data_IF_456940444668
#
_entry.id   IF_456940444668
#
_cell.length_a   1.000
_cell.length_b   1.000
_cell.length_c   1.000
_cell.angle_alpha   90.00
_cell.angle_beta   90.00
_cell.angle_gamma   90.00
#
_symmetry.space_group_name_H-M   'P 1'
#
loop_
_entity.id
_entity.type
_entity.pdbx_description
1 polymer ?
#
# COMPACT_ATOMS: atom_id res chain seq x y z
N UNK A 1 -25.12 -2.43 -25.52
CA UNK A 1 -24.55 -1.67 -25.71
C UNK A 1 -24.28 -0.82 -24.43
N UNK A 2 -25.04 -0.53 -23.63
CA UNK A 2 -24.99 0.41 -22.13
C UNK A 2 -24.16 -0.12 -21.42
N UNK A 3 -24.08 -1.74 -21.21
CA UNK A 3 -23.89 -2.32 -19.50
C UNK A 3 -21.89 -2.12 -20.23
N UNK A 4 -21.27 -2.22 -21.16
CA UNK A 4 -20.03 -2.09 -21.82
C UNK A 4 -19.42 -1.00 -20.96
N UNK A 5 -19.61 0.44 -21.95
CA UNK A 5 -19.81 1.45 -21.10
C UNK A 5 -19.44 1.34 -19.72
N UNK A 6 -20.49 1.31 -19.13
CA UNK A 6 -20.77 1.42 -17.49
C UNK A 6 -19.28 0.78 -16.82
N UNK A 7 -19.36 -0.69 -17.02
CA UNK A 7 -17.98 -1.15 -16.78
C UNK A 7 -16.84 -0.55 -17.33
N UNK A 8 -16.83 -0.11 -18.30
CA UNK A 8 -15.38 0.61 -18.75
C UNK A 8 -15.18 2.13 -17.80
N UNK A 9 -15.74 2.39 -17.66
CA UNK A 9 -15.80 3.69 -16.83
C UNK A 9 -15.68 3.50 -15.37
N UNK A 10 -16.52 2.40 -15.05
CA UNK A 10 -16.09 1.80 -13.49
C UNK A 10 -14.92 1.75 -13.05
N UNK A 11 -14.44 0.68 -13.95
CA UNK A 11 -12.91 0.19 -14.18
C UNK A 11 -11.67 1.32 -14.55
N UNK A 12 -11.64 2.64 -15.34
CA UNK A 12 -10.74 3.10 -15.52
C UNK A 12 -11.16 4.53 -14.36
N UNK A 13 -12.32 4.41 -13.89
CA UNK A 13 -12.59 5.81 -12.45
C UNK A 13 -11.79 4.62 -10.87
N UNK A 14 -11.73 3.45 -11.23
CA UNK A 14 -11.52 3.14 -9.84
C UNK A 14 -9.95 2.65 -10.09
N UNK A 15 -9.13 2.37 -11.56
CA UNK A 15 -7.81 1.83 -11.52
C UNK A 15 -7.32 3.47 -11.44
N UNK A 16 -7.19 4.54 -11.94
CA UNK A 16 -7.36 5.65 -12.08
C UNK A 16 -6.15 5.96 -11.04
N UNK A 17 -6.32 6.13 -9.64
CA UNK A 17 -6.12 6.91 -8.39
C UNK A 17 -5.21 5.07 -8.17
N UNK A 18 -5.42 3.95 -7.98
CA UNK A 18 -4.05 2.98 -8.06
C UNK A 18 -2.56 3.65 -9.01
N UNK A 19 -3.46 3.61 -10.35
CA UNK A 19 -2.30 3.68 -11.22
C UNK A 19 -1.67 5.52 -11.12
N UNK A 20 -2.31 6.16 -10.84
CA UNK A 20 -1.56 7.38 -10.24
C UNK A 20 -0.49 6.73 -9.14
N UNK A 21 -0.94 6.32 -8.24
CA UNK A 21 -0.15 6.54 -7.18
C UNK A 21 1.34 5.59 -7.09
N UNK A 22 1.09 4.37 -8.00
CA UNK A 22 1.90 3.52 -8.38
C UNK A 22 3.15 4.55 -9.72
N UNK A 23 2.70 5.14 -10.54
CA UNK A 23 3.13 6.00 -11.14
C UNK A 23 4.22 7.12 -10.67
N UNK A 24 3.78 7.18 -9.24
CA UNK A 24 4.63 7.74 -8.24
C UNK A 24 5.46 7.47 -7.52
N UNK A 25 5.41 6.32 -7.39
CA UNK A 25 6.47 5.39 -6.43
C UNK A 25 7.28 5.00 -7.98
N UNK A 26 6.90 4.75 -8.48
CA UNK A 26 8.09 4.30 -10.17
C UNK A 26 8.80 5.90 -10.44
N UNK A 27 8.35 6.65 -9.99
CA UNK A 27 8.68 7.80 -10.06
C UNK A 27 9.80 8.67 -9.58
N UNK A 28 9.53 8.05 -8.48
CA UNK A 28 10.21 8.26 -6.88
C UNK A 28 11.55 7.26 -7.29
N UNK A 29 11.24 6.05 -7.34
CA UNK A 29 12.30 5.11 -7.70
C UNK A 29 13.15 5.57 -9.04
N UNK A 30 13.05 6.47 -9.69
CA UNK A 30 13.83 6.60 -10.84
C UNK A 30 14.72 8.09 -10.28
N UNK A 31 13.94 8.42 -9.25
CA UNK A 31 14.32 10.17 -9.18
C UNK A 31 15.30 9.66 -8.04
N UNK A 32 15.16 8.81 -6.70
CA UNK A 32 15.98 8.46 -5.57
C UNK A 32 17.56 7.88 -6.16
N UNK A 33 17.21 7.07 -7.83
CA UNK A 33 18.03 6.17 -8.03
C UNK A 33 19.45 7.42 -8.77
N UNK A 34 18.50 8.43 -9.78
CA UNK A 34 19.55 9.17 -10.23
C UNK A 34 20.36 10.22 -9.49
N UNK A 35 19.49 10.78 -8.24
CA UNK A 35 19.61 11.68 -7.14
C UNK A 35 21.03 10.73 -6.30
N UNK A 36 21.30 9.38 -6.16
CA UNK A 36 22.36 8.59 -5.52
C UNK A 36 23.41 8.68 -6.13
N UNK A 37 23.21 8.66 -8.19
CA UNK A 37 23.83 8.52 -8.97
C UNK A 37 24.80 9.94 -9.31
N UNK A 38 24.32 10.55 -8.69
CA UNK A 38 24.98 12.45 -8.84
C UNK A 38 25.67 12.72 -8.78
N UNK A 39 26.16 11.78 -7.10
CA UNK A 39 27.31 12.12 -6.33
C UNK A 39 27.36 13.70 -5.85
N UNK A 40 26.39 14.38 -5.69
CA UNK A 40 26.14 15.35 -4.84
C UNK A 40 26.56 15.55 -3.64
N UNK A 41 28.07 16.50 -3.40
CA UNK A 41 28.47 16.41 -2.57
C UNK A 41 28.39 16.86 -0.87
N UNK A 42 27.04 17.52 -0.98
CA UNK A 42 26.26 17.87 0.26
C UNK A 42 25.77 16.45 1.41
N UNK A 43 25.50 15.53 0.62
CA UNK A 43 25.09 14.24 1.41
C UNK A 43 26.55 13.22 1.95
N UNK A 44 27.40 13.51 1.37
CA UNK A 44 28.65 12.15 2.02
C UNK A 44 28.43 12.06 3.34
N UNK A 45 28.12 12.82 4.37
CA UNK A 45 28.17 12.44 5.59
C UNK A 45 27.09 11.91 6.53
N UNK A 46 26.12 11.82 5.97
CA UNK A 46 24.54 10.97 5.76
C UNK A 46 24.80 9.87 5.40
N UNK A 47 25.31 9.86 4.17
CA UNK A 47 25.35 8.48 3.12
C UNK A 47 26.25 7.51 4.23
N UNK A 48 27.89 8.31 4.37
CA UNK A 48 28.93 7.31 5.49
C UNK A 48 28.36 6.83 6.21
N UNK A 49 27.05 7.63 6.90
CA UNK A 49 26.91 7.40 8.37
C UNK A 49 25.93 6.25 8.26
N UNK A 50 25.28 5.96 7.00
CA UNK A 50 24.06 5.21 6.95
C UNK A 50 24.87 3.91 6.25
N UNK A 51 25.69 3.97 5.84
CA UNK A 51 26.55 2.57 5.15
C UNK A 51 27.32 1.90 5.95
N UNK A 52 27.99 3.04 7.14
CA UNK A 52 28.34 2.64 8.33
C UNK A 52 27.42 1.58 9.27
N UNK A 53 26.76 2.05 9.39
CA UNK A 53 25.59 1.15 10.80
C UNK A 53 24.05 0.62 10.10
N UNK A 54 23.56 0.82 8.82
CA UNK A 54 22.99 0.14 8.42
C UNK A 54 22.57 -0.62 7.18
N UNK A 55 23.42 0.06 6.06
CA UNK A 55 23.46 -0.77 5.17
C UNK A 55 25.47 -0.56 4.71
N UNK A 56 25.86 -1.86 5.21
CA UNK A 56 27.45 -2.39 5.25
C UNK A 56 27.50 -2.60 4.08
N UNK A 57 27.26 -3.15 2.81
CA UNK A 57 27.67 -4.31 2.33
C UNK A 57 26.24 -3.81 0.85
N UNK A 58 26.31 -4.33 -0.42
CA UNK A 58 25.29 -4.32 -1.25
C UNK A 58 24.43 -5.96 -1.10
N UNK A 59 25.63 -6.66 -0.38
CA UNK A 59 24.68 -7.86 -0.35
C UNK A 59 23.67 -7.94 1.02
N UNK A 60 23.77 -7.13 1.83
CA UNK A 60 23.27 -7.30 3.15
C UNK A 60 21.91 -6.40 2.54
N UNK A 61 21.97 -4.82 1.62
CA UNK A 61 21.23 -4.33 1.32
C UNK A 61 20.03 -5.08 0.29
N UNK A 62 20.55 -5.85 -0.85
CA UNK A 62 20.11 -6.08 -1.40
C UNK A 62 18.92 -7.47 -1.00
N UNK A 63 19.62 -8.11 0.53
CA UNK A 63 18.89 -9.18 1.25
C UNK A 63 17.55 -8.53 1.63
N UNK A 64 17.90 -7.53 2.33
CA UNK A 64 16.74 -7.06 3.05
C UNK A 64 15.66 -6.14 1.69
N UNK A 65 15.53 -5.84 0.83
CA UNK A 65 15.38 -5.50 -0.14
C UNK A 65 14.10 -6.39 -0.85
N UNK A 66 14.91 -7.77 -0.94
CA UNK A 66 14.49 -8.68 -1.33
C UNK A 66 13.61 -9.28 -0.32
N UNK A 67 13.84 -9.49 1.04
CA UNK A 67 12.96 -9.98 2.38
C UNK A 67 11.32 -8.97 2.06
N UNK A 68 11.51 -7.17 1.84
CA UNK A 68 10.77 -6.57 1.72
C UNK A 68 9.81 -6.51 1.00
N UNK A 69 10.33 -6.45 -0.16
CA UNK A 69 9.51 -7.05 -1.40
C UNK A 69 8.87 -7.79 -1.20
N UNK A 70 9.39 -9.20 -0.87
CA UNK A 70 8.08 -10.12 -0.55
C UNK A 70 7.41 -10.33 0.31
N UNK A 71 7.42 -9.39 1.69
CA UNK A 71 6.70 -9.19 2.69
C UNK A 71 5.93 -8.46 2.06
N UNK A 72 5.99 -7.31 1.37
CA UNK A 72 4.78 -6.53 0.84
C UNK A 72 3.88 -7.28 -0.13
N UNK A 73 4.84 -8.21 -1.01
CA UNK A 73 3.59 -9.42 -1.94
C UNK A 73 2.52 -9.87 -1.14
N UNK A 74 3.00 -10.38 0.12
CA UNK A 74 2.58 -11.30 0.54
C UNK A 74 1.22 -10.55 1.63
N UNK A 75 1.73 -8.87 2.52
CA UNK A 75 0.42 -7.81 2.59
C UNK A 75 -0.54 -7.89 2.01
N UNK A 76 -0.50 -7.16 0.69
CA UNK A 76 -1.05 -7.24 -0.28
C UNK A 76 -1.94 -8.51 -0.95
N UNK A 77 -1.84 -9.80 -0.70
CA UNK A 77 -2.09 -10.41 -1.21
C UNK A 77 -3.61 -10.92 -0.08
N UNK A 78 -3.05 -11.05 1.70
CA UNK A 78 -3.93 -10.64 2.83
C UNK A 78 -4.77 -8.98 2.47
N UNK A 79 -3.95 -8.31 2.00
CA UNK A 79 -4.80 -6.76 2.06
C UNK A 79 -6.35 -6.62 0.90
N UNK A 80 -5.99 -7.83 0.05
CA UNK A 80 -7.43 -8.31 -1.23
C UNK A 80 -8.38 -8.86 -0.61
N UNK A 81 -7.43 -10.12 0.03
CA UNK A 81 -8.41 -11.25 1.01
C UNK A 81 -9.29 -10.33 1.95
N UNK A 82 -8.91 -9.33 2.70
CA UNK A 82 -9.94 -8.73 3.43
C UNK A 82 -10.77 -7.95 3.06
N UNK A 83 -10.27 -7.51 2.11
CA UNK A 83 -10.95 -6.56 0.91
C UNK A 83 -12.41 -7.32 0.60
N UNK A 84 -11.83 -8.23 -0.05
CA UNK A 84 -13.38 -9.49 -0.67
C UNK A 84 -13.83 -9.58 0.55
N UNK A 85 -13.31 -10.16 1.99
CA UNK A 85 -14.42 -10.40 3.04
C UNK A 85 -15.02 -9.65 3.55
N UNK A 86 -14.79 -8.23 3.55
CA UNK A 86 -15.41 -6.98 4.15
C UNK A 86 -16.85 -6.63 2.88
N UNK A 87 -16.37 -7.04 1.59
CA UNK A 87 -17.46 -7.15 0.45
C UNK A 87 -18.48 -8.26 0.46
N UNK A 88 -17.98 -9.23 0.81
CA UNK A 88 -19.24 -10.30 1.08
C UNK A 88 -19.36 -10.44 2.06
N UNK A 89 -19.13 -9.65 3.16
CA UNK A 89 -20.29 -9.66 4.97
C UNK A 89 -20.70 -8.33 4.57
N UNK A 90 -20.89 -7.48 3.66
CA UNK A 90 -21.30 -6.09 3.35
C UNK A 90 -22.75 -6.61 2.40
N UNK A 91 -22.52 -7.54 1.36
CA UNK A 91 -23.67 -7.86 0.53
C UNK A 91 -24.24 -9.32 1.11
N UNK A 92 -23.80 -9.65 2.30
CA UNK A 92 -24.55 -10.42 3.02
C UNK A 92 -25.52 -9.70 3.95
N UNK A 93 -25.10 -8.71 4.48
CA UNK A 93 -25.42 -8.08 5.74
C UNK A 93 -26.99 -6.59 5.06
N UNK A 94 -26.86 -6.81 3.72
CA UNK A 94 -27.72 -5.31 2.81
C UNK A 94 -27.98 -5.83 1.41
N UNK A 95 -29.35 -6.31 1.11
CA UNK A 95 -29.93 -6.40 -0.06
C UNK A 95 -29.94 -5.42 -1.26
N UNK A 96 -29.38 -5.37 -1.87
CA UNK A 96 -28.86 -4.70 -3.13
C UNK A 96 -28.01 -3.06 -3.31
N UNK A 97 -27.57 -2.31 -2.39
CA UNK A 97 -27.24 -1.12 -2.60
C UNK A 97 -25.56 -0.81 -2.17
N UNK A 98 -25.10 -1.97 -1.60
CA UNK A 98 -23.37 -1.28 -1.31
C UNK A 98 -22.75 -1.95 -2.37
N UNK A 99 -22.47 -2.40 -3.17
CA UNK A 99 -21.62 -2.59 -4.37
C UNK A 99 -20.83 -1.71 -4.28
N UNK A 100 -21.47 -0.62 -4.88
CA UNK A 100 -21.21 0.34 -5.76
C UNK A 100 -20.40 1.33 -4.92
N UNK A 101 -20.68 1.64 -3.69
CA UNK A 101 -19.95 2.29 -2.74
C UNK A 101 -18.68 2.34 -2.23
N UNK A 102 -18.36 0.98 -1.74
CA UNK A 102 -17.62 0.57 -0.89
C UNK A 102 -16.44 0.01 -1.71
N UNK A 103 -16.13 -0.09 -3.43
CA UNK A 103 -15.07 0.14 -4.30
C UNK A 103 -14.49 1.04 -4.84
N UNK A 104 -15.51 2.41 -4.43
CA UNK A 104 -15.75 3.64 -4.39
C UNK A 104 -15.01 4.22 -3.53
N UNK A 105 -14.71 4.20 -2.26
CA UNK A 105 -13.85 4.56 -1.30
C UNK A 105 -12.79 4.67 -1.85
N UNK A 106 -12.55 6.29 -1.85
CA UNK A 106 -10.85 6.54 -2.58
C UNK A 106 -9.55 6.21 -1.82
N UNK A 107 -9.75 6.18 -0.64
CA UNK A 107 -8.57 5.72 0.64
C UNK A 107 -8.67 4.27 0.09
N UNK A 108 -9.61 2.89 -0.17
CA UNK A 108 -8.69 1.37 -0.24
C UNK A 108 -8.33 1.80 -1.53
N UNK A 109 -8.97 2.89 -3.09
CA UNK A 109 -7.58 2.46 -3.74
C UNK A 109 -6.54 2.90 -3.81
N UNK A 110 -6.28 4.47 -2.65
CA UNK A 110 -4.97 4.53 -2.43
C UNK A 110 -4.02 3.36 -1.52
N UNK A 111 -4.81 2.73 -0.54
CA UNK A 111 -4.09 1.83 -0.27
C UNK A 111 -3.24 0.76 -1.14
N UNK A 112 -4.25 0.30 -2.14
CA UNK A 112 -3.84 -0.77 -2.96
C UNK A 112 -2.70 -0.16 -4.19
N UNK A 113 -2.72 1.07 -4.23
CA UNK A 113 -1.85 1.43 -5.07
C UNK A 113 -0.88 1.57 -3.62
N UNK A 114 -0.90 1.81 -3.11
CA UNK A 114 0.25 2.11 -1.93
C UNK A 114 1.11 1.13 -1.64
N UNK A 115 0.53 -0.48 -1.79
CA UNK A 115 0.81 -1.45 -1.72
C UNK A 115 1.77 -2.06 -2.26
N UNK A 116 1.31 -1.89 -3.83
CA UNK A 116 1.61 -1.90 -5.42
C UNK A 116 2.68 -1.12 -5.51
N UNK A 117 2.74 0.53 -5.58
CA UNK A 117 3.75 1.20 -5.28
C UNK A 117 5.28 0.95 -4.59
N UNK A 118 5.27 0.55 -3.35
CA UNK A 118 6.22 0.18 -2.75
C UNK A 118 6.41 -0.93 -2.87
N UNK A 119 5.92 -1.77 -3.18
CA UNK A 119 6.76 -3.41 -3.62
C UNK A 119 7.78 -2.81 -4.72
N UNK A 120 6.92 -2.37 -6.40
CA UNK A 120 7.86 -1.49 -7.42
C UNK A 120 9.08 -1.01 -6.85
N UNK A 121 8.47 0.37 -5.81
CA UNK A 121 9.94 0.92 -5.47
C UNK A 121 10.90 0.22 -4.97
N UNK A 122 11.08 -0.74 -4.03
CA UNK A 122 11.42 -1.92 -3.30
C UNK A 122 12.28 -2.72 -4.88
N UNK A 123 11.31 -3.50 -5.70
CA UNK A 123 12.13 -4.07 -6.47
C UNK A 123 12.89 -3.42 -7.37
N UNK A 124 12.50 -2.37 -7.79
CA UNK A 124 13.70 -1.16 -8.83
C UNK A 124 14.52 -0.82 -8.29
N UNK A 125 14.19 -0.22 -7.04
CA UNK A 125 16.14 0.08 -6.01
C UNK A 125 16.40 -1.49 -5.67
N UNK A 126 16.02 -2.85 -5.40
CA UNK A 126 16.72 -3.60 -5.88
C UNK A 126 17.73 -3.63 -6.50
N UNK A 127 17.14 -4.01 -7.93
CA UNK A 127 17.48 -3.95 -9.46
C UNK A 127 18.84 -2.65 -9.54
N UNK A 128 18.63 -1.88 -8.90
CA UNK A 128 19.94 -1.15 -8.94
C UNK A 128 21.13 -1.59 -8.30
N UNK A 129 20.75 -2.17 -7.21
CA UNK A 129 22.10 -2.66 -6.22
C UNK A 129 22.90 -3.34 -7.11
N UNK A 130 24.35 -3.11 -7.43
CA UNK A 130 25.61 -3.37 -7.82
C UNK A 130 26.64 -3.75 -6.59
N UNK A 131 27.62 -4.57 -7.08
CA UNK A 131 28.99 -4.53 -6.59
C UNK A 131 29.49 -3.06 -6.32
N UNK A 132 29.67 -1.91 -7.42
CA UNK A 132 29.79 -0.94 -7.15
C UNK A 132 29.03 0.41 -6.87
N UNK A 133 27.79 0.05 -6.70
CA UNK A 133 26.89 0.68 -6.17
C UNK A 133 25.86 0.48 -5.32
N UNK A 134 25.79 0.61 -4.18
CA UNK A 134 24.93 0.58 -3.10
C UNK A 134 23.78 1.91 -2.84
N UNK A 135 22.35 1.54 -2.99
CA UNK A 135 21.76 2.49 -2.99
C UNK A 135 20.50 2.72 -1.62
N UNK A 136 21.63 3.19 -0.68
CA UNK A 136 21.55 3.50 0.79
C UNK A 136 20.07 4.71 0.79
N UNK A 137 20.30 5.47 0.43
CA UNK A 137 19.08 6.26 0.54
C UNK A 137 17.50 5.72 -0.23
N UNK A 138 17.95 4.93 -1.00
CA UNK A 138 16.56 3.84 -1.89
C UNK A 138 15.85 2.87 -0.52
N UNK A 139 16.91 2.31 -0.08
CA UNK A 139 16.75 1.54 1.01
C UNK A 139 16.11 1.97 2.23
N UNK A 140 16.72 3.25 2.50
CA UNK A 140 16.01 3.67 3.40
C UNK A 140 14.87 4.03 3.76
N UNK A 141 14.52 4.74 2.21
CA UNK A 141 13.28 4.89 1.80
C UNK A 141 11.89 4.02 1.93
N UNK A 142 12.80 2.92 1.43
CA UNK A 142 11.73 1.58 1.57
C UNK A 142 11.23 1.52 3.14
N UNK A 143 12.42 1.62 3.98
CA UNK A 143 12.38 1.19 5.31
C UNK A 143 10.87 1.67 5.98
N UNK A 144 10.83 3.17 5.68
CA UNK A 144 9.97 3.81 6.03
C UNK A 144 8.96 3.40 5.18
N UNK A 145 8.56 3.55 4.15
CA UNK A 145 7.51 2.89 3.08
C UNK A 145 6.94 1.22 4.06
N UNK A 146 7.46 0.32 3.99
CA UNK A 146 6.97 -0.14 4.67
C UNK A 146 7.01 -0.25 6.40
N UNK A 147 7.40 0.53 6.92
CA UNK A 147 6.45 0.84 8.16
C UNK A 147 4.87 1.54 7.92
N UNK A 148 5.30 2.21 7.06
CA UNK A 148 3.53 2.90 6.70
C UNK A 148 2.87 1.75 5.94
N UNK A 149 3.40 1.13 5.52
CA UNK A 149 2.46 0.02 4.78
C UNK A 149 1.97 -1.07 5.93
N UNK A 150 3.04 -1.54 7.15
CA UNK A 150 2.16 -2.47 8.36
C UNK A 150 1.47 -1.33 9.30
N UNK A 151 1.28 0.20 9.00
CA UNK A 151 0.37 0.65 10.22
C UNK A 151 -1.03 1.14 9.32
N UNK A 152 -0.67 1.22 7.91
CA UNK A 152 -1.88 1.06 6.86
C UNK A 152 -2.86 -0.54 6.52
N UNK A 153 -2.28 -1.72 6.93
CA UNK A 153 -2.22 -2.85 7.15
C UNK A 153 -3.61 -2.83 8.22
N UNK A 154 -2.48 -2.43 9.35
CA UNK A 154 -3.33 -2.30 11.14
C UNK A 154 -4.68 -1.98 10.94
N UNK A 155 -4.72 -0.14 10.69
CA UNK A 155 -5.50 0.23 10.13
C UNK A 155 -6.75 -0.55 9.25
N UNK A 156 -6.63 -1.22 8.35
CA UNK A 156 -7.40 -1.97 6.97
C UNK A 156 -8.56 -3.33 8.78
N UNK A 157 -6.89 -3.83 9.16
CA UNK A 157 -7.77 -5.16 9.77
C UNK A 157 -8.75 -4.28 11.42
N UNK A 158 -8.34 -3.35 11.53
CA UNK A 158 -9.08 -2.61 13.03
C UNK A 158 -10.36 -2.42 12.09
N UNK A 159 -10.50 -1.71 10.48
CA UNK A 159 -11.78 -1.29 10.06
C UNK A 159 -12.61 -2.40 9.71
N UNK A 160 -11.98 -3.43 9.35
CA UNK A 160 -12.67 -4.62 8.87
C UNK A 160 -13.66 -5.57 10.14
N UNK A 161 -12.42 -5.63 11.21
CA UNK A 161 -12.98 -5.88 12.77
C UNK A 161 -14.31 -4.78 13.20
N UNK A 162 -14.02 -3.77 12.96
CA UNK A 162 -14.89 -3.05 13.73
C UNK A 162 -16.47 -3.29 12.65
N UNK A 163 -16.22 -3.22 11.71
CA UNK A 163 -17.82 -3.62 10.52
C UNK A 163 -18.26 -5.12 11.20
N UNK A 164 -17.54 -6.19 11.48
CA UNK A 164 -18.07 -6.95 12.07
C UNK A 164 -18.94 -7.39 13.62
N UNK A 165 -18.50 -6.09 14.14
CA UNK A 165 -19.52 -6.33 15.28
C UNK A 165 -20.58 -5.60 15.18
N UNK A 166 -21.48 -6.53 15.31
CA UNK A 166 -23.05 -6.29 15.46
C UNK A 166 -23.69 -5.16 16.32
N UNK A 167 -22.92 -3.97 16.16
CA UNK A 167 -23.31 -3.40 17.27
C UNK A 167 -23.93 -1.90 16.83
N UNK A 168 -24.35 -1.73 15.90
CA UNK A 168 -25.19 -0.56 15.90
C UNK A 168 -26.57 -1.24 15.43
N UNK A 169 -27.34 -2.37 15.27
CA UNK A 169 -28.84 -2.97 15.78
C UNK A 169 -29.06 -2.70 16.67
N UNK A 170 -28.58 -3.54 17.83
CA UNK A 170 -28.76 -3.99 19.37
C UNK A 170 -28.90 -2.61 19.74
N UNK A 171 -28.71 -1.57 19.60
CA UNK A 171 -28.87 -0.12 19.89
C UNK A 171 -30.18 0.65 19.58
N UNK A 172 -30.01 0.69 18.40
CA UNK A 172 -31.16 0.74 18.03
C UNK A 172 -32.74 0.22 18.47
N UNK A 173 -32.88 -1.01 18.81
CA UNK A 173 -33.82 -1.60 18.62
C UNK A 173 -34.08 -1.64 20.55
N UNK A 174 -33.06 -1.08 21.52
CA UNK A 174 -33.21 -0.80 23.05
C UNK A 174 -33.84 0.61 22.84
N UNK A 175 -33.36 1.92 22.19
CA UNK A 175 -34.03 2.80 21.77
C UNK A 175 -35.27 3.40 21.75
N UNK A 176 -35.59 1.77 20.47
CA UNK A 176 -36.95 2.38 19.89
C UNK A 176 -38.11 1.33 21.12
N UNK A 177 -37.42 0.34 22.30
CA UNK A 177 -38.30 -0.10 22.95
C UNK A 177 -38.52 0.70 24.19
N UNK A 178 -37.70 1.22 24.62
CA UNK A 178 -37.64 2.22 25.90
C UNK A 178 -38.56 3.74 25.10
N UNK A 179 -38.65 4.04 24.24
CA UNK A 179 -39.67 5.00 23.94
C UNK A 179 -40.90 4.89 23.36
N UNK A 180 -41.41 3.94 23.40
CA UNK A 180 -42.98 2.90 23.24
C UNK A 180 -43.52 2.66 24.84
#
# INVERSE_FOLDING_TARGET
>A
MQTGEILRRAFTSFLAIPTGVIAVFVLLAIGTYVFERSEIGWFGPVRAYMQAHVFGDAEATSGLLGTIATGIITMTSITFSLLLLALQQSAGSMTHQVFDQFLRRRLNQVYFGFFIGVTLYSLITLATVSPPFNPVFGASLTLLFVTAALYILLLLIYSTISQMRPTEIIRSIHDHTLAA
#
